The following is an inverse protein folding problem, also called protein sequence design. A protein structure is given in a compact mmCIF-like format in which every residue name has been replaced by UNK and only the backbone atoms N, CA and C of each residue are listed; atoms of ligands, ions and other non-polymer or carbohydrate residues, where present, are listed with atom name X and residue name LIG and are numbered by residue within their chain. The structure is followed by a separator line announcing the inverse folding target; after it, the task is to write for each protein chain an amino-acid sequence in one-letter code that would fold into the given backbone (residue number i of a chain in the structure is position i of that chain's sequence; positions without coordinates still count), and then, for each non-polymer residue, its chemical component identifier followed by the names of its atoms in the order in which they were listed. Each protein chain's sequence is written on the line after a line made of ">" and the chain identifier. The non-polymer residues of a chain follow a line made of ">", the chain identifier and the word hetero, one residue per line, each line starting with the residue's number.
data_IF_286890121492
#
_entry.id   IF_286890121492
#
_cell.length_a   1.000
_cell.length_b   1.000
_cell.length_c   1.000
_cell.angle_alpha   90.00
_cell.angle_beta   90.00
_cell.angle_gamma   90.00
#
_symmetry.space_group_name_H-M   'P 1'
#
loop_
_entity.id
_entity.type
_entity.pdbx_description
1 polymer ?
#
# COMPACT_ATOMS: atom_id res chain seq x y z
N UNK A 1 19.97 6.78 57.48
CA UNK A 1 19.55 5.34 57.18
C UNK A 1 19.25 5.14 58.70
N UNK A 2 17.56 4.91 59.23
CA UNK A 2 16.86 5.21 60.19
C UNK A 2 16.94 3.89 61.14
N UNK A 3 17.12 3.11 60.38
CA UNK A 3 17.09 0.96 60.66
C UNK A 3 18.04 0.79 60.82
N UNK A 4 18.26 0.36 62.23
CA UNK A 4 19.39 -0.64 62.76
C UNK A 4 19.94 -1.86 61.86
N UNK A 5 21.20 -1.88 61.31
CA UNK A 5 21.62 -3.06 60.30
C UNK A 5 21.08 -4.45 61.33
N UNK A 6 21.10 -4.77 62.08
CA UNK A 6 20.97 -5.74 62.74
C UNK A 6 19.61 -6.44 62.86
N UNK A 7 18.90 -6.03 62.12
CA UNK A 7 17.70 -6.26 62.08
C UNK A 7 17.36 -6.77 60.59
N UNK A 8 18.91 -6.78 59.71
CA UNK A 8 18.67 -7.79 58.71
C UNK A 8 19.06 -9.54 58.88
N UNK A 9 19.50 -9.76 60.03
CA UNK A 9 19.75 -11.05 60.44
C UNK A 9 18.27 -12.03 60.90
N UNK A 10 17.67 -11.23 61.13
CA UNK A 10 15.94 -11.91 61.48
C UNK A 10 15.10 -12.63 60.42
N UNK A 11 15.46 -13.96 60.59
CA UNK A 11 14.47 -14.71 59.18
C UNK A 11 13.51 -14.03 59.18
N UNK A 12 13.31 -14.24 57.43
CA UNK A 12 11.96 -13.66 56.87
C UNK A 12 12.22 -11.78 56.69
N UNK A 13 13.24 -11.03 57.37
CA UNK A 13 12.82 -9.39 56.94
C UNK A 13 14.27 -9.06 55.73
N UNK A 14 13.56 -8.43 54.98
CA UNK A 14 14.12 -8.08 53.71
C UNK A 14 14.32 -6.26 53.66
N UNK A 15 15.07 -5.76 53.92
CA UNK A 15 15.84 -4.47 53.81
C UNK A 15 15.88 -3.74 53.03
N UNK A 16 15.01 -2.81 52.49
CA UNK A 16 15.54 -1.77 50.98
C UNK A 16 15.52 -1.15 51.12
N UNK A 17 16.55 -0.16 51.25
CA UNK A 17 17.24 1.37 51.07
C UNK A 17 16.55 2.19 49.82
N UNK A 18 17.37 3.41 50.17
CA UNK A 18 16.69 4.34 49.08
C UNK A 18 17.95 4.01 47.72
N UNK A 19 18.81 3.65 48.15
CA UNK A 19 19.94 2.97 46.46
C UNK A 19 19.42 1.81 45.98
N UNK A 20 18.25 0.84 46.64
CA UNK A 20 17.60 -0.15 45.87
C UNK A 20 16.60 0.23 45.20
N UNK A 21 15.74 0.97 45.23
CA UNK A 21 14.79 1.85 44.68
C UNK A 21 15.64 2.63 43.53
N UNK A 22 16.45 3.32 43.91
CA UNK A 22 17.22 3.83 42.86
C UNK A 22 17.27 2.96 41.22
N UNK A 23 17.95 1.45 42.15
CA UNK A 23 18.22 0.86 41.00
C UNK A 23 16.97 0.21 40.12
N UNK A 24 15.92 0.22 41.13
CA UNK A 24 14.76 -0.54 40.42
C UNK A 24 13.99 0.78 39.57
N UNK A 25 14.02 1.37 39.91
CA UNK A 25 14.03 3.00 38.83
C UNK A 25 14.75 3.16 37.51
N UNK A 26 16.34 3.19 37.67
CA UNK A 26 16.98 2.77 36.23
C UNK A 26 16.61 1.78 35.85
N UNK A 27 16.54 0.57 35.96
CA UNK A 27 16.20 -0.12 35.17
C UNK A 27 14.47 -0.59 34.41
N UNK A 28 13.57 0.61 35.68
CA UNK A 28 12.31 0.80 34.88
C UNK A 28 12.91 1.12 33.39
N UNK A 29 13.46 2.57 33.30
CA UNK A 29 13.76 3.77 32.73
C UNK A 29 14.09 2.97 31.62
N UNK A 30 15.55 2.15 31.42
CA UNK A 30 16.03 1.09 30.69
C UNK A 30 15.11 0.33 30.07
N UNK A 31 14.14 -0.14 30.52
CA UNK A 31 13.16 -0.86 30.14
C UNK A 31 12.10 -0.07 29.12
N UNK A 32 11.44 0.83 29.17
CA UNK A 32 11.11 2.08 28.78
C UNK A 32 11.58 2.39 27.34
N UNK A 33 12.93 2.80 27.63
CA UNK A 33 13.79 3.26 26.19
C UNK A 33 13.89 2.31 25.64
N UNK A 34 14.02 0.84 25.51
CA UNK A 34 13.78 -0.11 24.89
C UNK A 34 12.40 -0.36 24.27
N UNK A 35 11.41 -0.06 25.11
CA UNK A 35 9.95 -0.45 24.72
C UNK A 35 9.84 0.83 23.63
N UNK A 36 10.41 1.86 23.73
CA UNK A 36 9.92 3.26 22.96
C UNK A 36 10.50 2.80 21.54
N UNK A 37 12.08 2.30 21.36
CA UNK A 37 12.60 2.14 20.43
C UNK A 37 11.86 1.22 19.63
N UNK A 38 11.37 -0.05 20.14
CA UNK A 38 10.85 -1.05 19.50
C UNK A 38 8.81 -0.53 18.93
N UNK A 39 8.14 0.40 19.75
CA UNK A 39 7.49 1.28 19.08
C UNK A 39 7.57 1.79 17.79
N UNK A 40 9.28 2.47 17.68
CA UNK A 40 9.43 3.36 16.39
C UNK A 40 9.59 2.92 15.78
N UNK A 41 9.95 1.14 15.82
CA UNK A 41 10.16 0.37 14.65
C UNK A 41 9.53 -0.10 14.44
N UNK A 42 8.61 -0.09 14.82
CA UNK A 42 6.87 -1.01 15.06
C UNK A 42 5.76 -0.05 14.02
N UNK A 43 5.79 1.81 14.12
CA UNK A 43 5.27 2.29 13.76
C UNK A 43 5.98 2.91 12.04
N UNK A 44 7.29 2.94 12.19
CA UNK A 44 7.77 2.90 10.64
C UNK A 44 7.42 1.47 10.14
N UNK A 45 7.14 0.58 10.37
CA UNK A 45 7.17 -0.37 9.14
C UNK A 45 5.62 -0.20 9.23
N UNK A 46 5.22 0.24 10.34
CA UNK A 46 3.29 0.27 9.81
C UNK A 46 3.35 1.36 8.81
N UNK A 47 3.71 3.02 8.67
CA UNK A 47 3.59 3.61 7.82
C UNK A 47 4.20 3.04 6.35
N UNK A 48 5.42 2.22 6.15
CA UNK A 48 5.55 2.17 4.61
C UNK A 48 4.72 0.64 4.72
N UNK A 49 3.98 0.41 5.57
CA UNK A 49 2.70 -1.03 4.64
C UNK A 49 1.76 0.34 4.44
N UNK A 50 1.19 1.17 5.34
CA UNK A 50 0.34 2.13 4.81
C UNK A 50 0.38 2.91 3.36
N UNK A 51 1.32 3.08 2.84
CA UNK A 51 1.45 4.13 2.15
C UNK A 51 1.46 3.18 1.21
N UNK A 52 2.43 2.18 1.04
CA UNK A 52 2.05 0.59 0.13
C UNK A 52 0.49 0.21 -0.55
N UNK A 53 -0.08 0.43 0.51
CA UNK A 53 -1.35 -0.20 0.46
C UNK A 53 -2.39 0.88 -0.25
N UNK A 54 -2.09 1.88 0.26
CA UNK A 54 -2.39 3.60 -0.59
C UNK A 54 -2.31 3.08 -2.06
N UNK A 55 -0.91 3.01 -2.13
CA UNK A 55 -0.52 3.56 -3.63
C UNK A 55 -1.70 2.01 -4.67
N UNK A 56 -1.62 0.68 -3.81
CA UNK A 56 -2.43 -0.02 -4.02
C UNK A 56 -3.68 0.18 -4.67
N UNK A 57 -4.39 1.03 -3.52
CA UNK A 57 -5.94 1.18 -3.68
C UNK A 57 -5.98 1.93 -5.00
N UNK A 58 -5.01 3.34 -4.96
CA UNK A 58 -4.82 4.59 -6.07
C UNK A 58 -4.89 3.64 -7.57
N UNK A 59 -3.90 2.35 -7.97
CA UNK A 59 -4.00 2.21 -8.49
C UNK A 59 -5.26 1.20 -9.40
N UNK A 60 -5.93 0.73 -7.77
CA UNK A 60 -7.20 0.11 -8.38
C UNK A 60 -8.29 0.86 -8.86
N UNK A 61 -8.13 2.03 -8.49
CA UNK A 61 -9.46 3.16 -9.02
C UNK A 61 -8.78 3.61 -10.58
N UNK A 62 -7.73 3.55 -10.61
CA UNK A 62 -6.89 3.83 -12.23
C UNK A 62 -7.51 2.49 -13.54
N UNK A 63 -7.10 1.33 -12.42
CA UNK A 63 -7.75 0.26 -13.20
C UNK A 63 -8.83 0.21 -13.67
N UNK A 64 -9.88 0.24 -13.14
CA UNK A 64 -11.27 0.64 -13.03
C UNK A 64 -11.57 1.51 -14.08
N UNK A 65 -11.11 2.77 -13.94
CA UNK A 65 -11.47 4.03 -14.84
C UNK A 65 -10.69 3.21 -16.48
N UNK A 66 -9.76 2.62 -16.48
CA UNK A 66 -9.20 2.58 -17.45
C UNK A 66 -10.30 1.30 -18.31
N UNK A 67 -10.74 0.40 -17.51
CA UNK A 67 -11.50 -0.40 -17.96
C UNK A 67 -12.64 -0.30 -18.89
N UNK A 68 -13.31 0.89 -17.64
CA UNK A 68 -14.37 1.29 -18.32
C UNK A 68 -14.24 2.73 -19.10
N UNK A 69 -13.50 2.97 -19.55
CA UNK A 69 -12.59 3.76 -21.05
C UNK A 69 -12.98 2.63 -22.00
N UNK A 70 -12.29 1.72 -21.48
CA UNK A 70 -12.04 1.03 -22.88
C UNK A 70 -13.64 -0.01 -23.30
N UNK A 71 -14.32 0.00 -22.54
CA UNK A 71 -15.20 -0.47 -22.79
C UNK A 71 -16.25 0.44 -23.66
N UNK A 72 -16.21 1.70 -23.34
CA UNK A 72 -17.00 2.97 -23.97
C UNK A 72 -16.77 2.76 -25.15
N UNK A 73 -14.99 2.64 -25.46
CA UNK A 73 -14.32 2.71 -27.31
C UNK A 73 -14.86 1.29 -28.02
N UNK A 74 -15.12 0.18 -27.53
CA UNK A 74 -15.55 -0.86 -27.87
C UNK A 74 -16.66 -0.52 -28.26
N UNK A 75 -17.91 -0.03 -27.79
CA UNK A 75 -19.22 0.26 -27.42
C UNK A 75 -19.73 0.99 -28.69
N UNK A 76 -18.80 1.88 -28.66
CA UNK A 76 -18.89 3.33 -30.08
C UNK A 76 -18.23 2.47 -31.66
N UNK A 77 -17.28 1.75 -31.30
CA UNK A 77 -16.83 1.26 -32.53
C UNK A 77 -17.93 0.22 -33.18
N UNK A 78 -18.35 -0.65 -31.92
CA UNK A 78 -19.31 -2.01 -32.21
C UNK A 78 -20.85 -0.99 -32.75
N UNK A 79 -20.99 -0.13 -32.27
CA UNK A 79 -22.51 1.03 -32.42
C UNK A 79 -22.04 1.50 -34.39
N UNK A 80 -21.47 1.71 -34.53
CA UNK A 80 -20.85 2.20 -35.72
C UNK A 80 -20.52 0.83 -37.03
N UNK A 81 -20.02 -0.38 -36.24
CA UNK A 81 -20.06 -1.45 -37.15
C UNK A 81 -21.53 -1.95 -37.48
N UNK A 82 -22.11 -1.92 -36.64
CA UNK A 82 -23.68 -2.23 -36.64
C UNK A 82 -24.56 -1.60 -37.66
N UNK A 83 -24.12 0.05 -37.60
CA UNK A 83 -25.10 0.85 -38.62
C UNK A 83 -24.58 0.86 -40.36
N UNK A 84 -23.18 0.33 -40.41
CA UNK A 84 -22.29 -0.14 -41.40
C UNK A 84 -22.56 -1.50 -41.82
N UNK A 85 -22.94 -2.92 -41.32
CA UNK A 85 -24.02 -3.57 -41.69
C UNK A 85 -25.50 -3.37 -42.36
N UNK A 86 -26.00 -2.30 -40.89
CA UNK A 86 -27.63 -2.03 -41.45
C UNK A 86 -28.14 -1.29 -42.56
N UNK A 87 -26.66 -0.89 -43.06
CA UNK A 87 -26.85 0.17 -44.71
C UNK A 87 -26.25 -0.88 -45.47
N UNK A 88 -26.15 -1.83 -45.60
CA UNK A 88 -25.32 -2.65 -46.87
C UNK A 88 -24.25 -3.13 -46.77
N UNK A 89 -23.28 -2.73 -45.99
CA UNK A 89 -22.13 -2.58 -46.46
C UNK A 89 -21.73 -4.34 -46.34
N UNK A 90 -20.59 -4.75 -46.35
CA UNK A 90 -20.14 -6.23 -47.17
C UNK A 90 -19.39 -6.32 -45.22
N UNK A 91 -20.31 -7.39 -44.87
CA UNK A 91 -19.99 -7.85 -43.24
C UNK A 91 -18.16 -8.00 -43.24
N UNK A 92 -18.14 -8.44 -43.94
CA UNK A 92 -16.09 -9.22 -44.05
C UNK A 92 -15.56 -8.06 -44.05
N UNK A 93 -15.66 -6.92 -44.61
CA UNK A 93 -14.94 -5.58 -44.64
C UNK A 93 -14.96 -4.97 -43.43
N UNK A 94 -16.43 -4.82 -42.83
CA UNK A 94 -16.80 -4.20 -41.64
C UNK A 94 -16.32 -4.85 -40.41
N UNK A 95 -16.48 -6.17 -40.34
CA UNK A 95 -15.84 -6.73 -39.22
C UNK A 95 -14.43 -6.80 -39.24
N UNK A 96 -13.42 -6.37 -40.42
CA UNK A 96 -12.25 -6.72 -40.21
C UNK A 96 -11.55 -4.87 -40.24
N UNK A 97 -12.35 -3.92 -40.38
CA UNK A 97 -12.40 -2.65 -40.24
C UNK A 97 -12.34 -2.80 -38.75
N UNK A 98 -13.76 -2.75 -38.07
CA UNK A 98 -14.08 -2.66 -36.55
C UNK A 98 -12.85 -3.52 -35.67
N UNK A 99 -12.42 -4.66 -35.90
CA UNK A 99 -11.24 -5.53 -35.73
C UNK A 99 -9.74 -4.29 -35.55
N UNK A 100 -9.45 -3.64 -36.84
CA UNK A 100 -8.76 -3.29 -36.71
C UNK A 100 -8.45 -1.55 -35.89
N UNK A 101 -9.30 -0.84 -35.93
CA UNK A 101 -9.68 0.18 -35.36
C UNK A 101 -9.86 0.19 -33.69
N UNK A 102 -10.57 -1.10 -33.27
CA UNK A 102 -10.89 -0.93 -31.93
C UNK A 102 -8.99 -1.80 -31.36
N UNK A 103 -8.85 -2.17 -31.96
CA UNK A 103 -7.02 -2.69 -31.51
C UNK A 103 -6.57 -1.64 -31.56
N UNK A 104 -6.26 -0.50 -32.69
CA UNK A 104 -5.22 0.35 -32.93
C UNK A 104 -5.89 1.43 -31.35
N UNK A 105 -7.59 1.85 -31.11
CA UNK A 105 -7.83 2.39 -30.13
C UNK A 105 -7.63 1.95 -28.61
N UNK A 106 -6.99 0.74 -28.58
CA UNK A 106 -6.90 0.17 -27.26
C UNK A 106 -5.67 -0.03 -26.87
N UNK A 107 -4.58 -0.18 -27.69
CA UNK A 107 -3.30 -0.23 -27.46
C UNK A 107 -2.59 0.85 -27.74
N UNK A 108 -2.93 1.98 -28.47
CA UNK A 108 -2.60 3.29 -28.88
C UNK A 108 -1.75 3.95 -26.98
N UNK A 109 -2.84 4.22 -26.07
CA UNK A 109 -2.79 4.65 -24.81
C UNK A 109 -1.42 3.42 -24.21
N UNK A 110 -1.74 2.14 -23.99
CA UNK A 110 -0.91 1.63 -23.38
C UNK A 110 0.70 1.49 -23.75
N UNK A 111 0.90 1.93 -24.94
CA UNK A 111 2.52 1.71 -25.82
C UNK A 111 2.68 3.01 -25.92
N UNK A 112 2.00 4.23 -25.69
CA UNK A 112 2.34 5.35 -24.88
C UNK A 112 2.90 5.47 -24.08
N UNK A 113 2.29 4.96 -22.83
CA UNK A 113 2.61 5.10 -21.33
C UNK A 113 4.18 4.19 -21.45
N UNK A 114 3.62 2.85 -21.60
CA UNK A 114 5.26 2.05 -21.95
C UNK A 114 6.81 3.06 -22.17
N UNK A 115 6.45 3.75 -23.46
CA UNK A 115 7.58 4.59 -23.91
C UNK A 115 7.81 5.90 -23.50
N UNK A 116 6.80 6.63 -22.35
CA UNK A 116 7.11 7.15 -21.59
C UNK A 116 7.62 6.64 -20.10
N UNK A 117 7.09 5.54 -19.78
CA UNK A 117 7.68 4.99 -18.92
C UNK A 117 9.39 4.82 -18.86
N UNK A 118 9.62 3.87 -20.28
CA UNK A 118 10.93 3.99 -21.00
C UNK A 118 11.86 5.01 -20.92
N UNK A 119 11.78 6.38 -20.66
CA UNK A 119 12.25 7.44 -21.25
C UNK A 119 12.36 7.78 -19.61
N UNK A 120 11.44 7.80 -18.62
CA UNK A 120 12.31 8.24 -16.97
C UNK A 120 13.00 7.01 -16.01
N UNK A 121 13.11 5.94 -16.67
CA UNK A 121 14.34 5.42 -16.64
C UNK A 121 15.68 5.74 -16.52
#
# INVERSE_FOLDING_TARGET
>A
RDIDPKVESLDGVYLYGVDDLQSVIDENLAQRRQAAVEAEVMVNQLATQLITHQKVKEAGSTIHAYRQHSEEISQRELTHALEALHHGGNPEQVLQQFAHRLTQKLIHPTSMLLREAAKAE
#
